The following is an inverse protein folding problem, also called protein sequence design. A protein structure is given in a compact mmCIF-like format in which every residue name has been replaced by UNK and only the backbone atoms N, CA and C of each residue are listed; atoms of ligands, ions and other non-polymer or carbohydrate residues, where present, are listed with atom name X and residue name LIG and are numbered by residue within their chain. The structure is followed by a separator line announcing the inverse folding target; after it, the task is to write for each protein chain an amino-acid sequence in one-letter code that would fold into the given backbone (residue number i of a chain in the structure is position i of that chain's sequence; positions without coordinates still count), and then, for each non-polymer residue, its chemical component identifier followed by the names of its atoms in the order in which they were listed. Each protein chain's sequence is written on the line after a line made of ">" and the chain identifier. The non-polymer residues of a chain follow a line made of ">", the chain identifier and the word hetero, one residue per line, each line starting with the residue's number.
data_IF_982956852165
#
_entry.id   IF_982956852165
#
_cell.length_a   1.000
_cell.length_b   1.000
_cell.length_c   1.000
_cell.angle_alpha   90.00
_cell.angle_beta   90.00
_cell.angle_gamma   90.00
#
_symmetry.space_group_name_H-M   'P 1'
#
loop_
_entity.id
_entity.type
_entity.pdbx_description
1 polymer ?
#
# COMPACT_ATOMS: atom_id res chain seq x y z
N UNK A 1 20.11 6.32 -6.89
CA UNK A 1 19.15 7.12 -7.33
C UNK A 1 19.37 8.26 -6.29
N UNK A 2 19.48 7.62 -4.44
CA UNK A 2 19.02 8.59 -3.76
C UNK A 2 20.21 10.06 -4.27
N UNK A 3 21.61 9.22 -4.20
CA UNK A 3 23.37 10.45 -3.75
C UNK A 3 22.87 10.82 -5.62
N UNK A 4 21.96 10.57 -6.25
CA UNK A 4 22.25 11.64 -7.91
C UNK A 4 21.05 12.43 -7.58
N UNK A 5 19.84 12.17 -6.93
CA UNK A 5 18.89 13.26 -6.41
C UNK A 5 19.76 14.32 -5.38
N UNK A 6 20.55 14.00 -4.38
CA UNK A 6 21.25 14.67 -3.62
C UNK A 6 22.05 15.30 -4.28
N UNK A 7 22.89 15.10 -5.49
CA UNK A 7 23.58 16.16 -6.28
C UNK A 7 23.15 16.87 -7.16
N UNK A 8 21.77 16.73 -7.62
CA UNK A 8 21.06 17.64 -8.13
C UNK A 8 20.61 18.23 -7.72
N UNK A 9 19.95 18.23 -6.36
CA UNK A 9 19.38 19.24 -5.46
C UNK A 9 20.26 19.87 -4.89
N UNK A 10 21.97 19.54 -4.92
CA UNK A 10 22.98 20.60 -4.38
C UNK A 10 23.14 21.51 -5.90
N UNK A 11 22.98 20.88 -7.00
CA UNK A 11 23.46 21.72 -8.32
C UNK A 11 22.53 22.74 -8.37
N UNK A 12 21.12 22.03 -8.19
CA UNK A 12 19.34 23.46 -8.28
C UNK A 12 18.70 23.48 -6.92
N UNK A 13 19.36 24.18 -6.70
CA UNK A 13 17.78 23.78 -5.29
C UNK A 13 16.28 23.94 -6.02
N UNK A 14 15.62 22.57 -5.26
CA UNK A 14 14.20 22.40 -5.39
C UNK A 14 14.27 21.56 -6.47
N UNK A 15 15.13 20.87 -6.74
CA UNK A 15 15.23 19.85 -7.90
C UNK A 15 14.01 18.64 -7.69
N UNK A 16 14.53 17.94 -6.22
CA UNK A 16 13.43 17.13 -5.96
C UNK A 16 11.65 17.54 -6.07
N UNK A 17 11.75 18.54 -5.63
CA UNK A 17 10.34 18.99 -5.44
C UNK A 17 9.54 19.33 -7.16
N UNK A 18 10.17 19.42 -8.09
CA UNK A 18 9.73 20.02 -9.01
C UNK A 18 9.72 18.68 -9.46
N UNK A 19 10.67 18.03 -9.22
CA UNK A 19 10.88 16.61 -10.39
C UNK A 19 9.25 16.26 -9.74
N UNK A 20 8.94 15.80 -8.51
CA UNK A 20 7.79 15.33 -7.72
C UNK A 20 6.61 15.45 -8.27
N UNK A 21 6.26 17.31 -8.23
CA UNK A 21 5.69 18.02 -8.92
C UNK A 21 5.10 17.75 -10.35
N UNK A 22 6.02 16.99 -10.75
CA UNK A 22 5.91 17.54 -12.54
C UNK A 22 5.49 15.98 -13.06
N UNK A 23 6.13 14.89 -11.58
CA UNK A 23 5.99 13.25 -12.00
C UNK A 23 4.33 13.38 -11.53
N UNK A 24 3.65 13.89 -10.43
CA UNK A 24 2.64 13.76 -10.07
C UNK A 24 1.39 14.86 -10.79
N UNK A 25 1.69 15.51 -11.49
CA UNK A 25 0.71 16.15 -12.30
C UNK A 25 0.68 15.09 -13.92
N UNK A 26 1.83 14.24 -14.29
CA UNK A 26 1.56 13.50 -15.44
C UNK A 26 1.08 12.17 -15.24
N UNK A 27 0.88 11.93 -14.02
CA UNK A 27 0.85 10.69 -13.23
C UNK A 27 -0.95 10.49 -13.41
N UNK A 28 -1.09 11.38 -12.81
CA UNK A 28 -2.42 12.10 -12.30
C UNK A 28 -3.42 12.01 -13.47
N UNK A 29 -2.70 12.75 -14.38
CA UNK A 29 -3.34 13.17 -15.87
C UNK A 29 -3.55 11.41 -16.90
N UNK A 30 -3.04 10.37 -16.05
CA UNK A 30 -3.10 8.49 -16.89
C UNK A 30 -3.84 8.23 -16.44
N UNK A 31 -4.00 8.43 -14.80
CA UNK A 31 -4.31 7.26 -13.87
C UNK A 31 -5.73 6.77 -14.34
N UNK A 32 -6.79 7.16 -15.14
CA UNK A 32 -7.97 6.88 -15.93
C UNK A 32 -7.75 5.53 -16.49
N UNK A 33 -7.00 5.18 -16.60
CA UNK A 33 -7.14 3.59 -18.15
C UNK A 33 -6.72 2.54 -17.61
N UNK A 34 -6.57 2.31 -16.42
CA UNK A 34 -6.44 0.55 -16.15
C UNK A 34 -6.52 0.35 -14.52
N UNK A 35 -6.75 1.16 -13.86
CA UNK A 35 -6.73 0.37 -11.90
C UNK A 35 -7.25 -1.06 -11.92
N UNK A 36 -7.15 -2.01 -11.80
CA UNK A 36 -7.63 -2.82 -11.08
C UNK A 36 -8.07 -2.66 -10.06
N UNK A 37 -9.58 -2.85 -9.84
CA UNK A 37 -10.65 -2.12 -8.61
C UNK A 37 -10.02 -3.44 -7.52
N UNK A 38 -9.64 -2.20 -6.01
CA UNK A 38 -9.26 -3.01 -5.15
C UNK A 38 -10.52 -3.69 -4.26
N UNK A 39 -9.77 -5.26 -4.27
CA UNK A 39 -11.23 -6.12 -3.79
C UNK A 39 -10.25 -6.50 -2.95
N UNK A 40 -11.29 -7.21 -1.78
CA UNK A 40 -10.85 -8.03 -0.64
C UNK A 40 -9.73 -9.15 -0.98
N UNK A 41 -9.07 -9.59 -0.30
CA UNK A 41 -8.21 -10.68 -0.30
C UNK A 41 -8.55 -11.73 0.55
N UNK A 42 -8.58 -12.93 -0.61
CA UNK A 42 -9.01 -14.16 -0.16
C UNK A 42 -8.77 -14.69 1.08
N UNK A 43 -7.05 -14.63 1.42
CA UNK A 43 -6.63 -15.56 2.77
C UNK A 43 -6.67 -14.30 3.85
N UNK A 44 -7.14 -13.30 3.77
CA UNK A 44 -7.01 -12.11 4.80
C UNK A 44 -8.43 -11.31 4.69
N UNK A 45 -9.09 -11.23 3.93
CA UNK A 45 -10.19 -9.67 3.47
C UNK A 45 -9.19 -8.39 3.76
N UNK A 46 -8.16 -8.34 3.86
CA UNK A 46 -7.73 -7.06 3.63
C UNK A 46 -7.71 -6.71 2.46
N UNK A 47 -6.93 -5.41 1.49
CA UNK A 47 -7.47 -4.99 0.81
C UNK A 47 -6.15 -5.67 -0.14
N UNK A 48 -6.70 -5.84 -1.83
CA UNK A 48 -5.89 -6.67 -2.66
C UNK A 48 -5.98 -5.78 -4.22
N UNK A 49 -5.23 -6.02 -4.88
CA UNK A 49 -5.36 -5.75 -6.23
C UNK A 49 -5.20 -7.41 -7.42
N UNK A 50 -5.83 -7.98 -7.01
CA UNK A 50 -5.56 -9.74 -7.29
C UNK A 50 -6.18 -10.26 -6.28
N UNK A 51 -6.38 -11.56 -6.69
CA UNK A 51 -7.05 -12.90 -5.68
C UNK A 51 -6.55 -12.60 -3.99
N UNK A 52 -5.40 -12.73 -3.72
CA UNK A 52 -4.70 -12.62 -2.41
C UNK A 52 -3.86 -11.70 -2.31
N UNK A 53 -3.71 -10.58 -1.65
CA UNK A 53 -2.72 -9.64 -1.34
C UNK A 53 -0.79 -10.00 -1.40
N UNK A 54 -0.14 -9.28 -1.60
CA UNK A 54 1.14 -9.51 -1.71
C UNK A 54 1.96 -9.85 -0.59
N UNK A 55 1.59 -9.82 0.69
CA UNK A 55 1.70 -10.23 1.95
C UNK A 55 1.10 -11.48 1.98
N UNK A 56 -0.05 -11.79 1.81
CA UNK A 56 -0.39 -13.45 2.04
C UNK A 56 0.22 -14.44 0.80
N UNK A 57 0.70 -13.60 -0.15
CA UNK A 57 0.88 -14.30 -0.83
C UNK A 57 2.51 -14.22 -1.02
N UNK A 58 3.60 -13.50 -0.48
CA UNK A 58 5.07 -14.04 0.09
C UNK A 58 4.94 -14.81 1.61
N UNK A 59 4.40 -14.85 2.29
CA UNK A 59 4.12 -15.53 3.87
C UNK A 59 3.65 -17.17 3.14
N UNK A 60 2.66 -17.04 2.47
CA UNK A 60 2.38 -18.52 2.03
C UNK A 60 3.80 -19.05 1.06
N UNK A 61 4.33 -18.64 0.05
CA UNK A 61 5.83 -19.03 -0.35
C UNK A 61 7.06 -19.04 0.57
N UNK A 62 6.77 -18.56 1.44
CA UNK A 62 8.18 -18.53 2.39
C UNK A 62 7.73 -19.77 3.77
N UNK A 63 6.94 -19.85 3.82
CA UNK A 63 5.81 -20.85 5.10
C UNK A 63 5.15 -21.80 4.70
N UNK A 64 4.29 -21.77 3.75
CA UNK A 64 4.00 -22.79 3.03
C UNK A 64 2.11 -22.32 3.48
N UNK A 65 1.82 -21.22 4.76
CA UNK A 65 0.66 -20.99 4.24
C UNK A 65 0.60 -19.02 4.86
N UNK A 66 -0.49 -18.79 4.10
CA UNK A 66 -0.51 -16.96 4.62
C UNK A 66 -0.78 -16.56 6.01
N UNK A 67 0.06 -15.67 6.44
CA UNK A 67 -0.21 -15.08 7.65
C UNK A 67 -0.96 -14.13 7.83
N UNK A 68 -1.64 -13.21 6.71
CA UNK A 68 -2.15 -12.05 6.80
C UNK A 68 -3.26 -12.08 8.30
N UNK A 69 -4.23 -13.22 8.42
CA UNK A 69 -5.51 -13.40 9.31
C UNK A 69 -4.36 -13.48 10.70
N UNK A 70 -3.56 -13.93 10.87
CA UNK A 70 -3.24 -14.05 12.18
C UNK A 70 -2.58 -12.78 12.28
N UNK A 71 -1.79 -12.31 11.93
CA UNK A 71 -1.50 -10.90 11.79
C UNK A 71 -2.31 -9.35 12.52
N UNK A 72 -3.34 -10.04 11.69
CA UNK A 72 -4.22 -9.14 12.19
C UNK A 72 -5.41 -9.38 13.50
N UNK A 73 -5.55 -10.36 13.57
CA UNK A 73 -5.90 -11.26 15.34
C UNK A 73 -4.68 -10.40 16.02
N UNK A 74 -3.87 -10.55 16.00
CA UNK A 74 -2.68 -9.99 17.29
C UNK A 74 -2.38 -8.62 17.36
N UNK A 75 -2.68 -7.80 15.66
CA UNK A 75 -2.69 -6.31 16.30
C UNK A 75 -4.20 -6.29 16.65
N UNK A 76 -5.01 -6.50 16.56
CA UNK A 76 -6.50 -6.13 17.21
C UNK A 76 -6.63 -6.29 18.48
N UNK A 77 -5.49 -7.50 19.28
CA UNK A 77 -5.87 -7.69 20.48
C UNK A 77 -4.57 -6.74 21.28
N UNK A 78 -3.41 -6.53 20.40
CA UNK A 78 -2.27 -5.47 21.21
C UNK A 78 -2.69 -3.82 21.03
N UNK A 79 -3.83 -4.09 20.28
CA UNK A 79 -4.54 -2.25 20.36
C UNK A 79 -6.08 -2.10 20.96
N UNK A 80 -6.45 -3.23 21.65
CA UNK A 80 -7.61 -3.12 22.00
C UNK A 80 -8.94 -2.98 21.52
N UNK A 81 -8.74 -2.93 20.21
CA UNK A 81 -9.81 -2.26 19.61
C UNK A 81 -10.96 -3.22 19.08
N UNK A 82 -11.75 -2.50 18.96
CA UNK A 82 -13.31 -3.03 19.37
C UNK A 82 -14.02 -2.48 18.25
N UNK A 83 -14.02 -3.35 17.13
CA UNK A 83 -14.73 -3.15 15.65
C UNK A 83 -16.14 -2.68 15.89
N UNK A 84 -16.89 -3.16 16.80
CA UNK A 84 -18.03 -2.82 16.70
C UNK A 84 -18.46 -1.49 17.14
N UNK A 85 -17.93 -0.20 16.73
CA UNK A 85 -18.31 1.04 16.84
C UNK A 85 -18.31 1.29 15.43
N UNK A 86 -17.70 0.74 13.92
CA UNK A 86 -17.69 1.50 13.01
C UNK A 86 -19.07 1.25 11.95
N UNK A 87 -19.49 -0.09 12.53
CA UNK A 87 -21.23 0.12 11.65
C UNK A 87 -22.08 0.56 11.55
N UNK A 88 -22.35 1.97 12.29
CA UNK A 88 -23.21 3.00 12.34
C UNK A 88 -22.43 4.37 11.67
N UNK A 89 -22.45 4.66 10.48
CA UNK A 89 -22.84 5.81 9.68
C UNK A 89 -22.33 5.35 7.90
N UNK A 90 -23.53 4.75 7.27
CA UNK A 90 -23.88 4.79 6.20
C UNK A 90 -25.45 4.58 5.87
#
# INVERSE_FOLDING_TARGET
>A
IRDLLEKAEEEAPGFKISLLRSHARRVLAVEGKSAEKAKACASCALISVGSECSFCRITRRALGYPLGLQLRRSIVNSVGFNIRTVSKQA
#
